data_IF_252131944200
#
_entry.id   IF_252131944200
#
_cell.length_a   1.000
_cell.length_b   1.000
_cell.length_c   1.000
_cell.angle_alpha   90.00
_cell.angle_beta   90.00
_cell.angle_gamma   90.00
#
_symmetry.space_group_name_H-M   'P 1'
#
loop_
_entity.id
_entity.type
_entity.pdbx_description
1 polymer ?
#
# COMPACT_ATOMS: atom_id res chain seq x y z
N UNK A 1 29.59 -2.27 25.51
CA UNK A 1 28.20 -1.86 26.05
C UNK A 1 27.64 -1.33 24.18
N UNK A 2 27.06 -2.16 23.44
CA UNK A 2 26.41 -1.60 22.53
C UNK A 2 25.19 -0.74 22.98
N UNK A 3 25.45 0.96 22.43
CA UNK A 3 24.76 1.08 22.76
C UNK A 3 23.33 0.52 22.11
N UNK A 4 21.97 0.27 22.53
CA UNK A 4 21.01 0.16 21.92
C UNK A 4 20.79 1.37 20.92
N UNK A 5 20.50 1.26 19.77
CA UNK A 5 20.37 2.22 18.66
C UNK A 5 18.87 2.74 18.68
N UNK A 6 18.53 3.57 19.04
CA UNK A 6 16.92 4.40 19.33
C UNK A 6 16.17 3.74 17.95
N UNK A 7 14.90 3.03 18.15
CA UNK A 7 14.08 2.84 17.11
C UNK A 7 13.33 4.09 17.36
N UNK A 8 12.94 4.22 15.93
CA UNK A 8 11.87 5.48 16.06
C UNK A 8 10.74 5.53 16.34
N UNK A 9 10.07 5.88 17.22
CA UNK A 9 9.17 5.98 18.18
C UNK A 9 8.22 6.16 17.44
N UNK A 10 8.12 6.57 16.68
CA UNK A 10 7.24 7.29 15.68
C UNK A 10 7.46 6.88 14.46
N UNK A 11 6.54 6.90 13.24
CA UNK A 11 6.85 6.51 11.72
C UNK A 11 6.43 7.85 11.15
N UNK A 12 7.12 8.77 10.12
CA UNK A 12 7.21 9.75 9.25
C UNK A 12 6.04 9.69 8.48
N UNK A 13 4.86 10.50 8.26
CA UNK A 13 3.52 10.45 6.87
C UNK A 13 4.07 11.36 5.88
N UNK A 14 4.07 10.90 5.06
CA UNK A 14 3.88 11.80 4.11
C UNK A 14 2.71 11.71 3.32
N UNK A 15 1.77 13.34 2.67
CA UNK A 15 0.58 13.05 2.28
C UNK A 15 1.07 13.99 1.13
N UNK A 16 0.70 13.06 -0.14
CA UNK A 16 1.41 13.37 -1.50
C UNK A 16 0.23 13.98 -2.50
N UNK A 17 -0.87 13.92 -1.73
CA UNK A 17 -1.95 14.15 -2.94
C UNK A 17 -1.99 13.08 -3.91
N UNK A 18 -2.46 14.07 -4.86
CA UNK A 18 -2.70 13.06 -6.59
C UNK A 18 -1.43 13.14 -7.57
N UNK A 19 -0.62 12.21 -7.83
CA UNK A 19 0.48 12.35 -8.08
C UNK A 19 0.60 11.04 -9.61
N UNK A 20 0.87 11.43 -10.67
CA UNK A 20 1.24 10.46 -11.98
C UNK A 20 2.27 9.49 -11.26
N UNK A 21 1.84 8.43 -11.29
CA UNK A 21 2.25 7.09 -10.91
C UNK A 21 3.90 7.00 -11.32
N UNK A 22 4.63 7.08 -12.20
CA UNK A 22 6.02 6.93 -12.59
C UNK A 22 7.07 7.84 -12.10
N UNK A 23 6.24 9.27 -11.49
CA UNK A 23 7.49 9.77 -10.60
C UNK A 23 7.44 10.00 -8.95
N UNK A 24 6.09 8.90 -8.77
CA UNK A 24 6.33 8.63 -7.27
C UNK A 24 7.31 7.41 -7.13
N UNK A 25 7.24 6.38 -8.11
CA UNK A 25 8.25 5.32 -8.48
C UNK A 25 9.39 5.33 -8.22
N UNK A 26 9.98 6.61 -8.67
CA UNK A 26 11.48 6.86 -9.22
C UNK A 26 11.63 7.53 -7.50
N UNK A 27 10.98 8.09 -7.24
CA UNK A 27 11.36 9.18 -5.74
C UNK A 27 11.38 8.03 -4.35
N UNK A 28 10.51 6.65 -4.84
CA UNK A 28 10.63 5.92 -4.19
C UNK A 28 12.11 5.01 -4.04
N UNK A 29 12.40 4.42 -5.07
CA UNK A 29 13.96 3.85 -5.14
C UNK A 29 14.70 4.82 -5.04
N UNK A 30 14.77 6.45 -5.43
CA UNK A 30 15.87 7.33 -4.88
C UNK A 30 16.08 6.96 -3.39
N UNK A 31 14.69 7.53 -2.71
CA UNK A 31 14.78 8.12 -0.97
C UNK A 31 15.25 6.21 -0.60
N UNK A 32 14.92 4.42 -1.14
CA UNK A 32 15.29 3.46 -0.79
C UNK A 32 16.96 3.22 -1.28
N UNK A 33 17.46 4.03 -2.28
CA UNK A 33 19.07 3.72 -2.37
C UNK A 33 19.65 4.54 -1.87
N UNK A 34 19.27 5.68 -1.16
CA UNK A 34 19.76 6.81 -0.47
C UNK A 34 19.55 6.77 0.79
N UNK A 35 18.82 6.15 1.45
CA UNK A 35 18.82 5.97 3.09
C UNK A 35 20.10 5.86 3.55
N UNK A 36 20.40 6.05 4.83
CA UNK A 36 21.31 5.84 5.60
C UNK A 36 20.98 5.62 6.39
N UNK A 37 21.48 4.88 7.89
CA UNK A 37 21.70 4.41 9.11
C UNK A 37 20.29 5.73 10.04
N UNK A 38 20.61 6.86 9.98
CA UNK A 38 19.72 7.96 10.34
C UNK A 38 18.40 8.45 9.69
N UNK A 39 17.62 8.07 8.41
CA UNK A 39 17.13 7.95 7.94
C UNK A 39 15.69 7.32 8.63
N UNK A 40 15.18 8.10 8.96
CA UNK A 40 13.40 7.55 9.37
C UNK A 40 12.81 6.94 8.90
N UNK A 41 12.14 5.72 8.92
CA UNK A 41 11.04 5.42 8.09
C UNK A 41 9.39 6.35 7.58
N UNK A 42 8.76 5.72 6.61
CA UNK A 42 7.74 6.68 6.38
C UNK A 42 6.85 5.94 5.61
N UNK A 43 5.58 6.67 5.64
CA UNK A 43 4.21 5.84 5.09
C UNK A 43 3.92 6.96 3.72
N UNK A 44 4.24 6.79 2.60
CA UNK A 44 3.87 7.82 1.92
C UNK A 44 2.72 7.62 1.44
N UNK A 45 1.30 8.35 1.68
CA UNK A 45 0.04 8.43 1.29
C UNK A 45 -0.35 9.19 -0.39
N UNK A 46 -1.02 8.66 -1.32
CA UNK A 46 -0.94 9.10 -2.50
C UNK A 46 -2.32 8.46 -3.02
N UNK A 47 -2.90 9.27 -3.73
CA UNK A 47 -3.37 8.95 -4.86
C UNK A 47 -2.90 8.98 -6.39
N UNK A 48 -3.26 7.72 -7.29
CA UNK A 48 -2.79 7.92 -8.87
C UNK A 48 -3.61 7.81 -9.83
N UNK A 49 -3.13 9.11 -10.76
CA UNK A 49 -4.09 8.85 -12.14
C UNK A 49 -4.01 7.35 -12.95
N UNK A 50 -4.86 6.87 -13.72
CA UNK A 50 -5.49 5.63 -13.63
C UNK A 50 -4.20 4.93 -14.56
N UNK A 51 -3.97 3.74 -13.95
CA UNK A 51 -2.61 2.99 -14.68
C UNK A 51 -2.88 1.98 -14.04
N UNK A 52 -2.58 0.77 -14.72
CA UNK A 52 -1.90 -0.42 -14.35
C UNK A 52 -0.80 -0.81 -14.09
N UNK A 53 -0.51 -1.57 -13.31
CA UNK A 53 0.99 -1.84 -13.08
C UNK A 53 1.03 -3.16 -12.64
N UNK A 54 2.10 -4.30 -13.50
CA UNK A 54 2.56 -5.03 -13.38
C UNK A 54 3.67 -5.19 -12.76
N UNK A 55 4.09 -6.64 -11.63
CA UNK A 55 4.20 -6.53 -10.74
C UNK A 55 5.37 -7.99 -11.19
N UNK A 56 6.51 -8.14 -10.44
CA UNK A 56 7.36 -9.11 -11.27
C UNK A 56 6.93 -10.53 -11.44
N UNK A 57 5.78 -10.72 -10.77
CA UNK A 57 4.99 -11.73 -11.50
C UNK A 57 4.15 -11.93 -12.61
N UNK A 58 3.79 -10.52 -13.00
CA UNK A 58 3.18 -10.12 -13.98
C UNK A 58 3.22 -10.80 -15.36
N UNK A 59 2.15 -11.68 -15.33
CA UNK A 59 1.96 -12.52 -17.27
C UNK A 59 0.85 -11.32 -17.83
N UNK A 60 1.59 -11.52 -19.53
CA UNK A 60 0.50 -10.64 -20.14
C UNK A 60 -0.66 -11.28 -20.03
N UNK A 61 -1.27 -12.50 -20.16
CA UNK A 61 -2.25 -12.93 -20.09
C UNK A 61 -3.71 -12.42 -19.46
N UNK A 62 -3.00 -12.22 -18.05
CA UNK A 62 -3.74 -11.51 -16.95
C UNK A 62 -3.95 -9.76 -17.82
N UNK A 63 -3.69 -9.60 -18.16
CA UNK A 63 -4.28 -7.72 -19.03
C UNK A 63 -5.39 -8.39 -20.35
N UNK A 64 -5.84 -8.20 -19.92
CA UNK A 64 -7.60 -8.88 -20.53
C UNK A 64 -8.18 -7.71 -21.70
N UNK A 65 -8.26 -6.39 -21.61
CA UNK A 65 -8.70 -5.61 -22.37
C UNK A 65 -8.34 -3.81 -21.59
N UNK A 66 -6.65 -3.85 -21.82
CA UNK A 66 -6.49 -2.24 -20.43
C UNK A 66 -7.14 -1.07 -21.29
N UNK A 67 -7.25 -0.84 -22.78
CA UNK A 67 -7.57 -0.21 -23.19
C UNK A 67 -6.64 1.16 -23.51
N UNK A 68 -7.41 2.59 -23.42
CA UNK A 68 -6.31 3.90 -23.10
C UNK A 68 -5.30 3.60 -21.45
N UNK A 69 -5.91 2.96 -20.39
CA UNK A 69 -5.29 3.08 -19.45
C UNK A 69 -3.51 2.48 -19.79
N UNK A 70 -2.38 3.68 -19.38
CA UNK A 70 -1.05 3.26 -19.16
C UNK A 70 -1.06 1.85 -18.32
N UNK A 71 0.07 0.70 -18.89
CA UNK A 71 0.30 -0.62 -17.98
C UNK A 71 2.19 -0.15 -18.26
N UNK A 72 1.75 -0.38 -16.82
CA UNK A 72 3.77 -0.27 -16.26
C UNK A 72 4.08 -1.22 -15.78
N UNK A 73 5.24 -1.57 -16.42
CA UNK A 73 6.18 -3.07 -15.60
C UNK A 73 6.75 -2.32 -14.67
N UNK A 74 6.42 -3.29 -13.19
CA UNK A 74 7.24 -2.15 -12.05
C UNK A 74 7.91 -3.52 -11.31
N UNK A 75 8.71 -3.38 -10.28
CA UNK A 75 9.61 -4.39 -9.49
C UNK A 75 8.91 -4.82 -8.19
N UNK A 76 7.50 -4.13 -7.68
CA UNK A 76 6.79 -5.46 -6.44
C UNK A 76 6.40 -6.04 -6.66
N UNK A 77 6.34 -6.80 -5.72
CA UNK A 77 6.03 -8.36 -5.99
C UNK A 77 4.48 -8.29 -6.23
N UNK A 78 3.90 -9.68 -6.88
CA UNK A 78 2.64 -9.93 -7.60
C UNK A 78 2.42 -9.75 -9.23
N UNK A 79 1.30 -9.89 -9.15
CA UNK A 79 0.69 -9.80 -10.82
C UNK A 79 0.18 -8.60 -11.05
N UNK A 80 -0.75 -8.29 -11.71
CA UNK A 80 -1.21 -7.14 -12.37
C UNK A 80 -1.90 -6.18 -11.42
N UNK A 81 -2.35 -5.34 -11.05
CA UNK A 81 -3.41 -4.43 -10.46
C UNK A 81 -3.74 -3.35 -11.09
N UNK A 82 -4.76 -2.68 -10.51
CA UNK A 82 -5.15 -1.64 -11.19
C UNK A 82 -4.74 -0.08 -10.04
N UNK A 83 -4.53 1.19 -10.46
CA UNK A 83 -4.50 2.81 -9.64
C UNK A 83 -5.33 3.64 -10.09
N UNK A 84 -6.32 4.13 -9.51
CA UNK A 84 -7.07 5.18 -9.64
C UNK A 84 -7.55 6.20 -8.48
N UNK A 85 -7.99 7.82 -9.40
CA UNK A 85 -8.32 8.16 -8.19
C UNK A 85 -9.64 7.40 -7.28
N UNK A 86 -9.65 7.77 -6.13
CA UNK A 86 -11.07 7.45 -5.27
C UNK A 86 -10.10 6.16 -4.31
N UNK A 87 -8.76 5.60 -4.67
CA UNK A 87 -8.20 4.40 -4.51
C UNK A 87 -6.77 4.97 -2.89
N UNK A 88 -6.59 4.86 -2.25
CA UNK A 88 -5.48 5.08 -1.29
C UNK A 88 -4.26 4.33 -1.45
N UNK A 89 -3.96 4.54 -2.02
CA UNK A 89 -2.59 3.90 -1.89
C UNK A 89 -1.31 4.78 -0.93
N UNK A 90 -0.32 3.11 -0.21
CA UNK A 90 0.49 3.44 1.09
C UNK A 90 1.80 2.91 0.48
N UNK A 91 2.45 3.94 0.20
CA UNK A 91 3.82 2.95 -0.22
C UNK A 91 4.64 3.21 1.86
N UNK A 92 5.32 1.99 2.10
CA UNK A 92 5.75 1.63 2.75
C UNK A 92 7.39 1.46 3.28
N UNK A 93 7.98 2.54 3.66
CA UNK A 93 9.37 3.07 3.29
C UNK A 93 9.89 2.57 4.56
N UNK A 94 10.12 1.00 4.81
CA UNK A 94 10.62 0.80 6.42
C UNK A 94 12.22 0.26 6.64
N UNK A 95 13.04 0.30 7.29
CA UNK A 95 14.20 0.05 7.32
C UNK A 95 13.99 -1.62 8.05
N UNK A 96 13.86 -3.00 7.48
CA UNK A 96 14.08 -4.17 8.26
C UNK A 96 14.56 -4.89 9.36
N UNK A 97 15.83 -4.34 8.89
CA UNK A 97 16.71 -4.34 9.28
C UNK A 97 17.07 -4.23 10.59
N UNK A 98 16.67 -2.32 10.87
CA UNK A 98 16.89 -1.61 12.18
C UNK A 98 15.89 -2.11 12.99
N UNK A 99 14.54 -2.37 12.60
CA UNK A 99 13.37 -3.09 13.20
C UNK A 99 13.62 -4.43 13.56
N UNK A 100 14.30 -5.77 13.05
CA UNK A 100 14.50 -6.52 13.45
C UNK A 100 13.09 -7.18 12.40
N UNK A 101 12.56 -7.17 11.77
CA UNK A 101 11.59 -7.15 11.22
C UNK A 101 11.34 -8.29 9.66
N UNK A 102 10.89 -9.28 9.38
CA UNK A 102 10.85 -9.79 8.47
C UNK A 102 10.01 -9.79 7.63
N UNK A 103 10.18 -9.98 6.59
CA UNK A 103 9.26 -9.32 5.22
C UNK A 103 7.39 -10.25 5.49
N UNK A 104 7.26 -11.53 6.14
CA UNK A 104 6.36 -11.90 6.01
C UNK A 104 5.61 -10.80 7.44
N UNK A 105 6.41 -10.58 8.72
CA UNK A 105 5.89 -10.17 9.78
C UNK A 105 5.65 -8.58 9.03
N UNK A 106 6.13 -7.74 8.15
CA UNK A 106 5.48 -6.61 7.94
C UNK A 106 4.06 -6.69 7.19
N UNK A 107 4.50 -7.73 6.10
CA UNK A 107 3.06 -7.86 5.50
C UNK A 107 1.82 -8.18 6.40
N UNK A 108 2.05 -9.41 6.82
CA UNK A 108 0.93 -9.04 8.41
C UNK A 108 0.52 -8.04 9.14
N UNK A 109 1.69 -6.93 9.68
CA UNK A 109 1.09 -5.89 9.98
C UNK A 109 0.43 -4.56 9.17
N UNK A 110 0.69 -4.84 7.68
CA UNK A 110 -0.13 -3.65 7.04
C UNK A 110 -1.44 -4.51 7.03
N UNK A 111 -1.71 -5.76 6.73
CA UNK A 111 -2.85 -6.26 6.36
C UNK A 111 -3.70 -6.51 8.04
N UNK A 112 -3.33 -6.50 9.30
CA UNK A 112 -3.51 -6.39 10.24
C UNK A 112 -4.00 -4.72 10.55
N UNK A 113 -3.69 -3.65 10.28
CA UNK A 113 -4.16 -2.07 9.94
C UNK A 113 -4.61 -1.71 9.17
N UNK A 114 -4.74 -2.81 8.35
CA UNK A 114 -6.11 -2.08 6.79
C UNK A 114 -7.19 -3.27 7.74
N UNK A 115 -7.56 -3.82 8.88
CA UNK A 115 -8.40 -4.76 8.98
C UNK A 115 -8.67 -4.26 10.25
N UNK A 116 -7.83 -3.55 10.92
CA UNK A 116 -8.13 -2.56 12.22
C UNK A 116 -8.93 -1.32 11.95
N UNK A 117 -8.10 -0.59 10.32
CA UNK A 117 -9.31 0.46 10.00
C UNK A 117 -10.48 0.05 9.67
N UNK A 118 -10.80 -0.95 8.72
CA UNK A 118 -12.21 -1.42 8.54
C UNK A 118 -12.93 -1.52 9.59
N UNK A 119 -12.69 -2.29 10.22
CA UNK A 119 -13.20 -2.61 11.81
C UNK A 119 -13.91 -1.28 12.72
N UNK A 120 -13.15 -0.22 12.43
CA UNK A 120 -13.63 1.14 13.48
C UNK A 120 -14.95 1.66 12.10
N UNK A 121 -15.04 0.92 10.51
CA UNK A 121 -15.67 1.45 10.09
C UNK A 121 -17.09 0.03 10.06
N UNK A 122 -17.25 -0.63 10.80
CA UNK A 122 -18.08 -2.19 10.90
C UNK A 122 -18.20 -3.15 9.71
N UNK A 123 -16.39 -2.87 9.26
CA UNK A 123 -16.51 -3.69 8.15
C UNK A 123 -16.00 -4.61 8.54
N UNK A 124 -16.15 -6.27 8.25
CA UNK A 124 -16.14 -6.95 8.63
C UNK A 124 -15.04 -7.66 7.36
N UNK A 125 -13.35 -8.13 7.84
CA UNK A 125 -12.89 -8.26 6.62
C UNK A 125 -11.23 -9.01 7.58
N UNK A 126 -10.63 -9.86 6.49
CA UNK A 126 -9.43 -11.25 6.68
C UNK A 126 -8.88 -11.00 5.83
N UNK A 127 -7.47 -10.98 6.11
CA UNK A 127 -5.93 -11.56 5.56
C UNK A 127 -6.27 -13.20 5.17
N UNK A 128 -5.72 -13.21 3.86
CA UNK A 128 -5.83 -15.09 3.12
C UNK A 128 -4.24 -15.25 3.40
N UNK A 129 -3.55 -16.24 3.55
CA UNK A 129 -2.36 -16.94 3.65
C UNK A 129 -1.51 -17.52 2.42
N UNK A 130 -2.84 -17.33 1.55
CA UNK A 130 -2.26 -17.89 0.09
C UNK A 130 -2.23 -16.46 -0.68
N UNK A 131 -2.80 -15.41 0.04
CA UNK A 131 -2.77 -14.33 -0.96
C UNK A 131 -2.57 -13.15 -0.56
N UNK A 132 -1.42 -12.32 -0.53
CA UNK A 132 -1.52 -11.02 0.13
C UNK A 132 -2.39 -10.02 -0.11
N UNK A 133 -3.15 -9.47 0.92
CA UNK A 133 -3.86 -8.54 0.72
C UNK A 133 -5.47 -8.79 1.86
N UNK A 134 -6.11 -7.63 1.66
CA UNK A 134 -7.48 -7.65 2.79
C UNK A 134 -8.69 -8.24 2.22
N UNK A 135 -9.42 -9.22 2.46
CA UNK A 135 -10.62 -9.62 2.08
C UNK A 135 -11.62 -9.60 2.67
N UNK A 136 -12.97 -9.07 2.21
CA UNK A 136 -13.85 -8.76 3.21
C UNK A 136 -14.62 -10.08 2.91
N UNK A 137 -15.45 -10.78 4.07
CA UNK A 137 -15.95 -12.03 4.76
C UNK A 137 -16.85 -12.79 3.30
N UNK A 138 -17.55 -12.03 2.19
CA UNK A 138 -17.94 -13.14 1.20
C UNK A 138 -17.15 -13.26 0.34
N UNK A 139 -15.67 -12.38 0.18
CA UNK A 139 -14.20 -13.04 -0.83
C UNK A 139 -13.83 -12.13 -1.40
N UNK A 140 -14.73 -10.95 -1.92
CA UNK A 140 -14.25 -9.63 -2.92
C UNK A 140 -12.24 -9.28 -2.01
N UNK A 141 -11.77 -8.94 -2.67
CA UNK A 141 -10.47 -8.29 -2.43
C UNK A 141 -10.92 -6.64 -2.23
N UNK A 142 -10.89 -5.83 -1.05
CA UNK A 142 -10.76 -4.73 -0.88
C UNK A 142 -9.47 -3.85 -1.14
N UNK A 143 -8.13 -4.30 -0.39
CA UNK A 143 -6.83 -4.21 -0.46
C UNK A 143 -6.12 -4.93 -1.09
N UNK A 144 -5.06 -4.53 -1.95
CA UNK A 144 -3.96 -5.07 -2.50
C UNK A 144 -3.08 -4.66 -1.71
N UNK A 145 -1.95 -6.16 -1.87
CA UNK A 145 -0.82 -5.13 -1.02
C UNK A 145 0.11 -6.38 -2.06
N UNK A 146 1.38 -5.05 -2.65
CA UNK A 146 2.78 -6.16 -3.06
C UNK A 146 4.10 -4.80 -2.65
N UNK A 147 4.70 -5.60 -1.83
CA UNK A 147 6.43 -4.90 -1.54
C UNK A 147 7.48 -5.16 -2.38
N UNK A 148 8.09 -4.76 -2.69
CA UNK A 148 9.69 -5.10 -2.41
C UNK A 148 10.72 -4.77 -1.51
N UNK A 149 11.86 -5.72 -1.76
CA UNK A 149 12.95 -5.42 -0.54
C UNK A 149 13.78 -4.98 -1.00
N UNK A 150 14.70 -4.54 -1.06
CA UNK A 150 16.16 -3.53 -1.21
C UNK A 150 16.66 -3.35 -0.46
N UNK A 151 18.29 -3.53 0.28
CA UNK A 151 19.23 -3.38 0.47
C UNK A 151 18.56 -3.57 2.21
N UNK A 152 17.67 -4.23 2.71
CA UNK A 152 16.89 -4.77 4.21
C UNK A 152 15.69 -3.58 4.37
N UNK A 153 15.36 -2.71 3.20
CA UNK A 153 14.47 -1.62 3.39
C UNK A 153 13.15 -2.21 2.50
N UNK A 154 12.05 -2.32 2.49
CA UNK A 154 10.89 -1.87 2.17
C UNK A 154 10.49 -0.89 1.33
N UNK A 155 9.93 -0.64 0.21
CA UNK A 155 9.29 -0.24 -0.67
C UNK A 155 7.98 -0.80 -1.45
N UNK A 156 7.37 0.30 -2.28
CA UNK A 156 5.89 -0.16 -2.70
C UNK A 156 5.10 -0.31 -1.15
N UNK A 157 4.01 -1.17 -1.17
CA UNK A 157 2.84 -0.86 -0.28
C UNK A 157 1.57 -1.52 -0.38
N UNK A 158 0.67 -0.84 -0.08
CA UNK A 158 -1.25 -1.16 0.19
C UNK A 158 -1.48 -0.11 -0.86
N UNK A 159 -2.74 -0.97 -1.28
CA UNK A 159 -3.68 -0.19 -2.03
C UNK A 159 -5.27 -0.11 -1.86
N UNK A 160 -5.77 0.46 -0.99
CA UNK A 160 -6.97 0.54 -0.39
C UNK A 160 -7.93 1.27 -1.07
N UNK A 161 -9.38 0.35 -1.87
CA UNK A 161 -10.05 0.76 -2.50
C UNK A 161 -11.24 1.51 -1.42
N UNK A 162 -11.06 2.52 -1.42
CA UNK A 162 -11.84 3.59 -0.79
C UNK A 162 -13.21 3.96 -1.32
N UNK A 163 -13.37 4.57 -2.95
CA UNK A 163 -13.79 5.03 -3.52
C UNK A 163 -13.61 4.89 -5.19
N UNK A 164 -12.90 3.99 -5.17
CA UNK A 164 -12.06 4.50 -7.36
C UNK A 164 -13.37 3.89 -7.65
N UNK A 165 -13.47 4.17 -9.22
CA UNK A 165 -13.72 3.25 -10.01
C UNK A 165 -13.33 1.64 -10.14
N UNK A 166 -14.13 0.74 -9.96
CA UNK A 166 -14.11 -0.63 -10.27
C UNK A 166 -13.79 -1.16 -11.48
N UNK A 167 -14.31 -0.28 -12.69
CA UNK A 167 -14.73 -1.07 -13.79
C UNK A 167 -13.08 -1.32 -14.28
N UNK A 168 -12.34 -0.85 -14.25
CA UNK A 168 -10.75 -0.75 -15.20
C UNK A 168 -10.54 -2.33 -14.04
N UNK A 169 -10.79 -2.84 -13.19
CA UNK A 169 -10.84 -4.35 -12.38
C UNK A 169 -11.20 -5.61 -13.18
N UNK A 170 -11.92 -4.98 -13.94
CA UNK A 170 -12.94 -5.90 -15.23
C UNK A 170 -12.05 -6.42 -16.44
N UNK A 171 -11.20 -5.78 -16.29
CA UNK A 171 -9.98 -5.93 -17.69
C UNK A 171 -9.24 -5.89 -17.27
N UNK A 172 -8.26 -6.65 -16.50
CA UNK A 172 -8.04 -7.43 -15.85
C UNK A 172 -8.03 -8.75 -15.22
N UNK A 173 -7.10 -9.69 -14.71
CA UNK A 173 -7.39 -10.72 -13.55
C UNK A 173 -6.54 -10.56 -12.67
N UNK A 174 -7.10 -9.59 -11.61
CA UNK A 174 -6.13 -9.16 -10.27
C UNK A 174 -5.58 -10.22 -9.44
N UNK A 175 -4.64 -10.13 -9.03
CA UNK A 175 -3.10 -11.16 -8.75
C UNK A 175 -3.42 -12.36 -9.02
N UNK A 176 -4.08 -12.54 -10.72
CA UNK A 176 -3.87 -13.64 -11.59
C UNK A 176 -5.13 -14.56 -11.53
N UNK A 177 -5.88 -14.45 -10.53
CA UNK A 177 -7.37 -14.86 -10.29
C UNK A 177 -8.52 -14.25 -11.44
N UNK A 178 -9.16 -15.66 -12.29
CA UNK A 178 -9.58 -14.91 -13.21
C UNK A 178 -11.13 -14.64 -12.61
N UNK A 179 -11.26 -14.87 -11.60
CA UNK A 179 -12.63 -14.35 -10.97
C UNK A 179 -12.67 -13.84 -9.41
N UNK A 180 -11.61 -13.41 -9.55
CA UNK A 180 -11.29 -12.47 -8.24
C UNK A 180 -12.17 -11.31 -8.08
N UNK A 181 -13.15 -10.86 -7.29
CA UNK A 181 -14.03 -9.89 -7.21
C UNK A 181 -13.38 -8.77 -6.37
N UNK A 182 -13.77 -7.76 -7.08
CA UNK A 182 -13.11 -6.19 -5.89
C UNK A 182 -14.21 -5.89 -5.31
N UNK A 183 -13.70 -5.47 -4.51
CA UNK A 183 -15.02 -3.71 -3.37
C UNK A 183 -14.10 -3.03 -2.73
N UNK A 184 -15.06 -1.74 -2.53
CA UNK A 184 -14.24 -0.85 -1.88
C UNK A 184 -15.28 -0.62 -0.71
N UNK A 185 -14.86 0.81 0.00
CA UNK A 185 -15.29 0.87 1.43
C UNK A 185 -16.59 1.83 0.76
N UNK A 186 -16.88 2.63 0.02
CA UNK A 186 -17.80 3.06 -0.41
C UNK A 186 -18.92 2.11 -0.82
N UNK A 187 -18.76 0.86 -1.63
CA UNK A 187 -20.18 -0.31 -1.02
C UNK A 187 -19.87 -0.76 -0.22
N UNK A 188 -19.23 -0.63 0.53
CA UNK A 188 -19.60 -0.95 2.17
C UNK A 188 -20.30 -0.27 2.92
N UNK A 189 -20.93 0.63 2.38
CA UNK A 189 -21.74 2.14 3.21
C UNK A 189 -21.28 3.25 3.75
N UNK A 190 -19.59 3.17 3.40
CA UNK A 190 -18.82 3.84 4.07
C UNK A 190 -18.60 5.27 3.08
N UNK A 191 -19.17 6.88 3.16
CA UNK A 191 -19.08 8.07 2.82
C UNK A 191 -17.95 8.91 3.04
N UNK A 192 -17.27 8.39 4.00
CA UNK A 192 -16.09 9.35 4.63
C UNK A 192 -15.08 10.08 4.07
N UNK A 193 -14.38 10.85 4.36
CA UNK A 193 -13.82 12.22 3.40
C UNK A 193 -12.44 11.34 3.34
N UNK A 194 -11.86 11.07 2.17
CA UNK A 194 -10.05 10.42 1.92
C UNK A 194 -9.14 10.86 3.04
N UNK A 195 -9.12 12.04 2.96
CA UNK A 195 -8.49 12.47 4.42
C UNK A 195 -8.45 11.54 5.62
N UNK A 196 -9.59 11.92 6.27
CA UNK A 196 -10.07 11.27 7.57
C UNK A 196 -9.57 9.95 7.25
N UNK A 197 -9.73 9.17 6.23
CA UNK A 197 -9.60 7.28 6.01
C UNK A 197 -8.14 7.26 6.14
N UNK A 198 -7.48 8.40 5.46
CA UNK A 198 -5.74 8.12 5.35
C UNK A 198 -5.20 8.40 6.53
N UNK A 199 -5.68 9.46 7.80
CA UNK A 199 -5.94 9.77 8.94
C UNK A 199 -5.33 8.16 10.09
N UNK A 200 -6.56 8.14 9.91
CA UNK A 200 -6.97 6.67 10.56
C UNK A 200 -6.76 4.96 10.49
N UNK A 201 -6.07 5.74 8.35
CA UNK A 201 -5.31 4.12 8.47
C UNK A 201 -3.86 4.34 8.72
N UNK A 202 -3.50 5.57 8.84
CA UNK A 202 -2.03 5.97 9.66
C UNK A 202 -1.83 5.64 10.53
N UNK A 203 -2.94 5.99 11.76
CA UNK A 203 -2.95 5.64 13.05
C UNK A 203 -2.81 3.68 13.34
N UNK A 204 -3.48 3.52 12.24
CA UNK A 204 -4.02 1.89 12.28
C UNK A 204 -2.31 0.99 12.06
N UNK A 205 -2.22 1.41 10.96
CA UNK A 205 -0.08 1.13 10.48
C UNK A 205 0.39 1.57 11.56
N UNK A 206 0.90 2.80 11.62
CA UNK A 206 1.47 2.46 13.09
C UNK A 206 1.65 1.90 14.04
N UNK A 207 0.45 1.80 14.51
CA UNK A 207 -0.51 0.97 15.67
C UNK A 207 0.35 -0.42 15.52
N UNK A 208 -0.48 -0.80 14.23
CA UNK A 208 -0.04 -2.41 13.81
C UNK A 208 1.42 -2.82 13.53
N UNK A 209 2.48 -2.21 13.01
CA UNK A 209 3.64 -2.12 12.79
C UNK A 209 4.43 -1.65 14.08
N UNK A 210 4.29 -1.32 14.98
CA UNK A 210 4.76 -1.01 16.23
C UNK A 210 5.69 0.05 16.54
N UNK A 211 4.85 0.89 15.94
CA UNK A 211 4.84 2.63 16.29
C UNK A 211 4.57 3.12 17.17
N UNK A 212 5.27 4.29 18.24
CA UNK A 212 3.97 4.99 19.15
C UNK A 212 3.25 5.44 18.58
N UNK A 213 3.31 5.57 17.61
CA UNK A 213 2.53 6.91 16.47
C UNK A 213 3.23 7.49 15.56
N UNK A 214 2.46 8.42 14.72
CA UNK A 214 3.22 9.22 13.82
C UNK A 214 3.01 10.48 13.46
N UNK A 215 4.00 11.23 12.77
CA UNK A 215 3.96 12.66 12.75
C UNK A 215 4.64 13.31 11.22
N UNK A 216 3.63 13.92 11.29
CA UNK A 216 3.82 14.47 9.52
C UNK A 216 4.90 15.39 9.11
N UNK A 217 5.77 14.99 7.88
CA UNK A 217 6.90 15.33 7.26
C UNK A 217 6.25 16.31 7.16
N UNK A 218 7.59 17.68 7.34
CA UNK A 218 7.46 19.54 7.63
C UNK A 218 7.21 20.07 5.68
N UNK A 219 8.14 18.94 4.67
CA UNK A 219 7.97 19.32 3.78
C UNK A 219 7.65 18.07 2.59
N UNK A 220 6.21 18.46 2.33
CA UNK A 220 5.98 16.97 1.75
C UNK A 220 5.70 16.65 0.14
N UNK A 221 6.40 18.08 -0.76
CA UNK A 221 6.69 18.59 -1.85
C UNK A 221 8.44 17.74 -2.19
N UNK A 222 9.05 17.37 -0.96
CA UNK A 222 9.99 17.01 -1.62
C UNK A 222 10.63 15.67 -1.56
N UNK A 223 10.25 15.49 -2.40
CA UNK A 223 10.26 13.61 -3.06
C UNK A 223 11.39 13.86 -4.16
#
# INVERSE_FOLDING_TARGET
>A
MVLAKAIDEEILVRHLGHREYLGVWDAMKTFTDTRSESTRDELWFVEHSPVFTQGQAGKAEHLLAPGDIPVVQVDRGGQVTYHGPGQQVVYVMINLRRRNLGVRQLVTGIENGVIQLLGKYLINASARADAPGVYLTTGEKICSIGLRIRKGCSFHGLALNVAPDLEPFSRINPCGYPDLQVSSMLLQGVADDLQDISNNLADSLADCLGYSGWSKVSDPESI
#
